data_IF_142140641954
#
_entry.id   IF_142140641954
#
_cell.length_a   1.000
_cell.length_b   1.000
_cell.length_c   1.000
_cell.angle_alpha   90.00
_cell.angle_beta   90.00
_cell.angle_gamma   90.00
#
_symmetry.space_group_name_H-M   'P 1'
#
loop_
_entity.id
_entity.type
_entity.pdbx_description
1 polymer ?
#
# COMPACT_ATOMS: atom_id res chain seq x y z
N UNK A 1 -2.06 -24.20 -9.95
CA UNK A 1 -1.21 -24.66 -9.55
C UNK A 1 -1.34 -24.27 -8.26
N UNK A 2 -1.61 -25.50 -6.82
CA UNK A 2 -1.42 -25.43 -5.71
C UNK A 2 0.07 -25.57 -5.10
N UNK A 3 0.40 -24.42 -4.60
CA UNK A 3 1.69 -24.70 -4.31
C UNK A 3 1.82 -24.82 -3.13
N UNK A 4 3.03 -25.61 -2.58
CA UNK A 4 2.58 -26.54 -1.25
C UNK A 4 4.14 -25.81 -1.00
N UNK A 5 4.37 -26.50 0.82
CA UNK A 5 5.63 -26.37 1.41
C UNK A 5 6.68 -27.18 0.84
N UNK A 6 6.11 -27.81 0.44
CA UNK A 6 7.34 -28.81 -0.39
C UNK A 6 7.91 -28.89 -1.69
N UNK A 7 6.96 -27.86 -2.44
CA UNK A 7 7.47 -26.94 -3.60
C UNK A 7 8.51 -25.90 -3.23
N UNK A 8 8.25 -25.23 -1.94
CA UNK A 8 9.22 -24.09 -1.09
C UNK A 8 10.46 -25.17 -1.38
N UNK A 9 10.63 -26.16 -0.50
CA UNK A 9 11.55 -26.71 0.19
C UNK A 9 12.26 -27.02 -1.02
N UNK A 10 11.90 -27.39 -1.87
CA UNK A 10 12.46 -28.19 -3.70
C UNK A 10 13.26 -26.80 -4.08
N UNK A 11 12.50 -25.68 -4.07
CA UNK A 11 12.83 -24.73 -4.61
C UNK A 11 14.44 -24.19 -3.84
N UNK A 12 14.11 -24.16 -2.36
CA UNK A 12 15.21 -23.80 -1.75
C UNK A 12 16.53 -24.61 -2.36
N UNK A 13 16.17 -25.97 -1.71
CA UNK A 13 17.48 -27.01 -2.23
C UNK A 13 18.12 -26.31 -3.70
N UNK A 14 16.88 -26.05 -5.04
CA UNK A 14 17.77 -25.42 -5.96
C UNK A 14 18.26 -24.50 -6.21
N UNK A 15 18.16 -23.33 -5.18
CA UNK A 15 18.90 -22.25 -4.85
C UNK A 15 20.23 -22.18 -4.25
N UNK A 16 20.18 -23.55 -3.29
CA UNK A 16 21.41 -23.89 -2.69
C UNK A 16 22.07 -24.56 -3.89
N UNK A 17 21.66 -25.33 -5.10
CA UNK A 17 22.81 -25.85 -5.86
C UNK A 17 23.03 -24.49 -6.98
N UNK A 18 22.07 -23.94 -7.24
CA UNK A 18 22.55 -22.79 -8.03
C UNK A 18 23.99 -21.58 -7.36
N UNK A 19 23.95 -21.43 -6.09
CA UNK A 19 24.58 -20.88 -5.60
C UNK A 19 25.93 -20.98 -5.19
N UNK A 20 26.29 -22.44 -5.50
CA UNK A 20 27.41 -23.26 -5.51
C UNK A 20 27.92 -23.16 -6.71
N UNK A 21 27.26 -23.85 -8.07
CA UNK A 21 27.28 -23.90 -9.64
C UNK A 21 27.92 -22.25 -9.74
N UNK A 22 27.38 -21.14 -9.37
CA UNK A 22 27.66 -19.73 -9.87
C UNK A 22 27.14 -19.02 -10.89
N UNK A 23 25.48 -19.89 -10.92
CA UNK A 23 24.95 -19.81 -12.43
C UNK A 23 24.14 -18.91 -12.07
N UNK A 24 24.47 -17.33 -12.37
CA UNK A 24 23.27 -16.13 -12.02
C UNK A 24 21.84 -16.21 -11.97
N UNK A 25 21.50 -17.07 -14.17
CA UNK A 25 20.16 -16.94 -14.06
C UNK A 25 19.45 -17.63 -13.82
N UNK A 26 19.98 -18.92 -12.47
CA UNK A 26 19.63 -19.90 -12.26
C UNK A 26 18.89 -19.36 -10.64
N UNK A 27 20.35 -18.45 -10.05
CA UNK A 27 19.87 -17.94 -8.70
C UNK A 27 18.62 -17.06 -8.87
N UNK A 28 18.37 -16.37 -10.01
CA UNK A 28 17.39 -15.27 -9.99
C UNK A 28 16.22 -15.89 -10.32
N UNK A 29 16.16 -17.12 -10.97
CA UNK A 29 14.90 -18.08 -11.67
C UNK A 29 14.52 -18.51 -10.19
N UNK A 30 15.24 -19.41 -9.34
CA UNK A 30 15.02 -19.72 -7.91
C UNK A 30 14.56 -18.94 -6.86
N UNK A 31 15.12 -17.69 -7.11
CA UNK A 31 14.89 -16.63 -6.39
C UNK A 31 13.06 -16.29 -6.67
N UNK A 32 12.89 -15.68 -7.73
CA UNK A 32 11.61 -15.78 -8.58
C UNK A 32 10.20 -16.63 -8.04
N UNK A 33 10.93 -17.94 -8.36
CA UNK A 33 10.49 -19.23 -7.74
C UNK A 33 9.67 -18.87 -6.27
N UNK A 34 11.13 -18.96 -5.57
CA UNK A 34 10.43 -18.84 -3.81
C UNK A 34 9.53 -17.96 -4.02
N UNK A 35 9.91 -16.95 -4.02
CA UNK A 35 8.59 -15.59 -3.83
C UNK A 35 7.18 -15.86 -4.41
N UNK A 36 7.34 -16.57 -5.66
CA UNK A 36 5.49 -16.35 -6.32
C UNK A 36 5.09 -17.99 -5.08
N UNK A 37 5.81 -19.13 -4.99
CA UNK A 37 5.35 -20.16 -3.87
C UNK A 37 5.28 -19.19 -2.61
N UNK A 38 5.86 -18.90 -2.01
CA UNK A 38 5.93 -17.97 -0.32
C UNK A 38 4.32 -17.17 -0.72
N UNK A 39 4.40 -16.51 -1.67
CA UNK A 39 3.27 -15.35 -1.72
C UNK A 39 1.67 -16.30 -1.87
N UNK A 40 2.17 -17.52 -2.41
CA UNK A 40 0.85 -18.60 -2.54
C UNK A 40 0.43 -18.84 -1.22
N UNK A 41 1.42 -19.56 -0.29
CA UNK A 41 1.34 -20.49 0.37
C UNK A 41 0.60 -19.06 1.70
N UNK A 42 1.10 -17.72 2.15
CA UNK A 42 0.87 -17.02 2.65
C UNK A 42 -0.55 -16.44 1.99
N UNK A 43 -0.77 -16.89 0.73
CA UNK A 43 -2.45 -15.95 0.35
C UNK A 43 -3.29 -16.96 1.06
N UNK A 44 -3.27 -18.31 0.82
CA UNK A 44 -3.81 -19.70 0.85
C UNK A 44 -4.05 -19.33 2.75
N UNK A 45 -2.90 -19.33 3.10
CA UNK A 45 -3.30 -19.71 4.91
C UNK A 45 -4.07 -18.36 5.41
N UNK A 46 -3.84 -17.34 4.84
CA UNK A 46 -4.79 -15.81 4.87
C UNK A 46 -6.22 -16.49 4.82
N UNK A 47 -6.29 -16.70 3.58
CA UNK A 47 -8.08 -17.11 3.33
C UNK A 47 -8.76 -18.03 3.79
N UNK A 48 -7.84 -18.67 4.49
CA UNK A 48 -8.27 -20.42 5.36
C UNK A 48 -8.44 -19.79 7.09
N UNK A 49 -7.26 -19.02 8.06
CA UNK A 49 -7.40 -18.58 8.92
C UNK A 49 -7.96 -17.23 8.88
N UNK A 50 -7.72 -16.13 7.95
CA UNK A 50 -8.62 -15.11 8.03
C UNK A 50 -9.83 -14.70 7.37
N UNK A 51 -10.72 -15.23 7.78
CA UNK A 51 -12.40 -14.85 7.47
C UNK A 51 -12.47 -13.42 7.37
N UNK A 52 -12.16 -12.74 6.51
CA UNK A 52 -12.45 -11.71 5.70
C UNK A 52 -13.48 -11.06 6.41
N UNK A 53 -14.89 -11.67 6.35
CA UNK A 53 -16.25 -11.33 7.79
C UNK A 53 -15.94 -11.35 8.75
N UNK A 54 -14.47 -11.93 9.84
CA UNK A 54 -14.80 -11.40 10.74
C UNK A 54 -13.54 -10.38 11.51
N UNK A 55 -13.02 -9.69 10.36
CA UNK A 55 -12.66 -8.48 10.31
C UNK A 55 -13.67 -7.55 10.16
N UNK A 56 -14.00 -7.11 11.35
CA UNK A 56 -15.17 -6.56 11.28
C UNK A 56 -14.66 -5.18 11.07
N UNK A 57 -14.37 -4.54 9.88
CA UNK A 57 -14.99 -3.47 9.49
C UNK A 57 -16.20 -2.87 10.13
N UNK A 58 -15.91 -2.19 10.98
CA UNK A 58 -17.63 -1.54 11.94
C UNK A 58 -17.66 -0.42 10.79
N UNK A 59 -18.90 -0.58 10.43
CA UNK A 59 -19.94 0.04 9.37
C UNK A 59 -19.47 1.58 9.82
N UNK A 60 -18.38 2.72 9.18
CA UNK A 60 -18.25 3.60 10.04
C UNK A 60 -19.44 4.20 9.86
N UNK A 61 -19.84 4.83 11.37
CA UNK A 61 -20.82 5.66 11.29
C UNK A 61 -20.72 7.04 10.79
N UNK A 62 -21.42 7.39 9.57
CA UNK A 62 -21.41 9.06 8.97
C UNK A 62 -20.74 9.79 10.06
N UNK A 63 -21.04 9.92 11.47
CA UNK A 63 -20.81 10.28 12.23
C UNK A 63 -20.79 10.03 13.42
N UNK A 64 -19.24 10.87 13.56
CA UNK A 64 -18.90 10.25 15.82
C UNK A 64 -18.60 11.59 16.25
N UNK A 65 -18.80 11.65 17.33
CA UNK A 65 -18.34 12.82 18.28
C UNK A 65 -16.89 13.17 17.68
N UNK A 66 -15.88 12.14 17.48
CA UNK A 66 -14.87 12.71 16.96
C UNK A 66 -14.49 12.81 15.49
N UNK A 67 -14.91 12.52 14.52
CA UNK A 67 -15.23 12.28 12.81
C UNK A 67 -15.88 12.06 12.44
N UNK A 68 -15.82 12.34 11.11
CA UNK A 68 -17.18 12.40 10.04
C UNK A 68 -16.49 11.99 8.64
N UNK A 69 -16.98 10.85 8.30
CA UNK A 69 -16.50 10.55 6.71
C UNK A 69 -17.34 11.74 5.68
N UNK A 70 -16.11 13.03 5.10
CA UNK A 70 -16.85 14.05 4.34
C UNK A 70 -17.05 13.64 3.11
N UNK A 71 -16.42 12.80 2.43
CA UNK A 71 -16.28 12.40 0.52
C UNK A 71 -15.63 11.04 0.76
N UNK A 72 -15.85 10.27 -0.83
CA UNK A 72 -14.95 9.10 -0.83
C UNK A 72 -14.50 9.20 -2.09
N UNK A 73 -13.19 9.10 -2.56
CA UNK A 73 -12.43 9.63 -3.94
C UNK A 73 -11.89 9.09 -4.58
N UNK A 74 -11.87 8.59 -5.78
CA UNK A 74 -10.81 7.18 -6.39
C UNK A 74 -9.38 7.78 -6.87
N UNK A 75 -8.81 6.95 -6.02
CA UNK A 75 -7.31 7.49 -5.77
C UNK A 75 -6.48 5.74 -6.82
N UNK A 76 -5.11 6.34 -7.45
CA UNK A 76 -4.06 5.62 -8.09
C UNK A 76 -3.58 5.15 -6.75
N UNK A 77 -2.67 4.09 -6.26
CA UNK A 77 -1.90 3.75 -5.41
C UNK A 77 -1.22 2.86 -6.07
N UNK A 78 0.16 3.12 -5.47
CA UNK A 78 1.30 1.63 -5.45
C UNK A 78 1.49 1.08 -4.57
N UNK A 79 1.07 -0.73 -4.76
CA UNK A 79 1.37 -1.44 -4.07
C UNK A 79 2.25 -2.07 -3.35
N UNK A 80 2.60 -1.65 -2.15
CA UNK A 80 4.07 -2.41 -1.65
C UNK A 80 3.74 -3.97 -1.88
N UNK A 81 4.65 -4.70 -2.00
CA UNK A 81 4.71 -6.08 -1.33
C UNK A 81 5.43 -6.70 -0.59
N UNK A 82 6.04 -5.58 0.26
CA UNK A 82 7.14 -6.36 1.36
C UNK A 82 6.18 -6.62 2.68
N UNK A 83 6.68 -7.66 3.86
CA UNK A 83 5.74 -7.42 4.96
C UNK A 83 6.21 -7.13 6.07
N UNK A 84 7.92 -6.69 5.91
CA UNK A 84 8.36 -6.11 7.04
C UNK A 84 8.94 -5.16 6.25
N UNK A 85 8.71 -3.32 6.22
CA UNK A 85 9.72 -2.26 6.04
C UNK A 85 10.67 -2.18 6.16
N UNK A 86 10.87 -2.51 7.40
CA UNK A 86 12.35 -1.87 8.04
C UNK A 86 13.59 -2.22 7.86
N UNK A 87 13.17 -4.20 7.21
CA UNK A 87 14.40 -4.89 7.57
C UNK A 87 15.34 -4.47 5.33
N UNK A 88 16.18 -4.25 5.51
CA UNK A 88 16.83 -3.84 3.74
C UNK A 88 16.34 -2.69 3.50
N UNK A 89 16.69 -2.82 1.80
CA UNK A 89 16.74 -1.47 1.39
C UNK A 89 15.50 -1.20 0.64
N UNK A 90 14.36 -2.15 0.90
CA UNK A 90 13.05 -2.52 0.22
C UNK A 90 12.61 -0.87 -0.20
N UNK A 91 12.50 -0.04 1.00
CA UNK A 91 12.07 1.56 1.10
C UNK A 91 12.06 2.14 -0.31
N UNK A 92 13.78 2.09 0.03
CA UNK A 92 14.72 2.69 -1.16
C UNK A 92 14.48 2.71 -2.59
N UNK A 93 14.07 1.14 -2.99
CA UNK A 93 13.62 0.38 -4.29
C UNK A 93 12.38 1.13 -4.31
N UNK A 94 11.03 0.87 -3.39
CA UNK A 94 10.10 1.25 -3.93
C UNK A 94 10.21 2.47 -3.97
N UNK A 95 10.58 3.52 -3.17
CA UNK A 95 10.52 5.04 -3.84
C UNK A 95 11.32 5.17 -4.89
N UNK A 96 12.53 4.55 -5.39
CA UNK A 96 12.86 4.66 -6.82
C UNK A 96 11.98 4.27 -7.72
N UNK A 97 11.34 2.84 -7.67
CA UNK A 97 10.82 2.48 -8.67
C UNK A 97 9.25 3.51 -9.37
N UNK A 98 8.60 3.56 -7.83
CA UNK A 98 7.56 5.06 -7.72
C UNK A 98 7.91 6.40 -8.54
N UNK A 99 8.97 6.92 -8.25
CA UNK A 99 9.32 7.96 -8.91
C UNK A 99 10.12 7.63 -10.07
N UNK A 100 10.33 7.03 -10.65
CA UNK A 100 10.53 6.67 -12.03
C UNK A 100 9.50 6.45 -12.85
N UNK A 101 7.91 5.58 -12.19
CA UNK A 101 7.23 5.61 -12.78
C UNK A 101 6.12 6.72 -12.98
N UNK A 102 5.99 7.68 -11.88
CA UNK A 102 5.56 8.80 -11.81
C UNK A 102 6.54 10.05 -12.97
N UNK A 103 7.50 9.98 -13.16
CA UNK A 103 8.16 10.53 -14.28
C UNK A 103 7.75 9.77 -15.43
N UNK A 104 7.98 8.66 -15.76
CA UNK A 104 8.22 8.25 -16.81
C UNK A 104 6.58 8.45 -17.42
N UNK A 105 5.64 8.29 -16.18
CA UNK A 105 3.82 8.34 -16.93
C UNK A 105 3.76 10.04 -17.13
N UNK A 106 4.48 11.22 -16.59
CA UNK A 106 4.37 12.56 -16.29
C UNK A 106 3.63 12.77 -15.33
N UNK A 107 3.39 12.15 -14.22
CA UNK A 107 2.24 12.48 -13.11
C UNK A 107 3.11 12.98 -11.74
N UNK A 108 4.47 13.26 -12.16
CA UNK A 108 5.22 13.64 -10.60
C UNK A 108 5.44 15.13 -10.24
N UNK A 109 5.00 15.76 -10.66
CA UNK A 109 4.56 17.37 -10.73
C UNK A 109 3.33 17.50 -9.88
N UNK A 110 2.45 17.03 -10.28
CA UNK A 110 1.13 16.56 -9.53
C UNK A 110 0.74 16.43 -8.50
N UNK A 111 1.79 14.53 -8.24
CA UNK A 111 1.79 13.94 -7.10
C UNK A 111 2.46 14.73 -6.17
N UNK A 112 3.69 15.28 -6.80
CA UNK A 112 3.87 16.14 -5.67
C UNK A 112 3.65 17.47 -5.24
N UNK A 113 3.09 18.44 -5.54
CA UNK A 113 2.02 19.31 -5.63
C UNK A 113 0.79 18.87 -4.35
N UNK A 114 0.31 17.82 -4.77
CA UNK A 114 -0.70 17.05 -3.66
C UNK A 114 -0.43 17.23 -2.26
N UNK A 115 0.98 16.23 -2.56
CA UNK A 115 1.09 15.94 -0.89
C UNK A 115 2.06 17.20 -0.52
N UNK A 116 3.07 17.94 -0.67
CA UNK A 116 3.38 19.13 -0.46
C UNK A 116 2.27 19.84 -0.26
N UNK A 117 1.17 20.14 -0.10
CA UNK A 117 -0.24 20.98 0.83
C UNK A 117 -0.14 19.64 1.82
N UNK A 118 0.13 18.68 2.30
CA UNK A 118 -0.24 18.15 2.94
C UNK A 118 0.81 17.75 4.47
N UNK A 119 1.24 17.80 5.32
CA UNK A 119 1.89 17.20 6.56
C UNK A 119 1.60 15.99 6.60
N UNK A 120 2.53 14.64 6.34
CA UNK A 120 1.83 13.44 6.35
C UNK A 120 2.45 12.56 7.92
N UNK A 121 1.21 12.73 8.81
CA UNK A 121 1.96 12.35 10.26
C UNK A 121 2.10 10.63 10.80
N UNK A 122 0.91 9.79 9.94
CA UNK A 122 1.50 8.35 9.99
C UNK A 122 0.53 8.08 9.02
N UNK A 123 1.20 6.22 8.46
CA UNK A 123 0.52 5.82 7.89
C UNK A 123 1.01 4.55 7.27
N UNK A 124 0.31 3.54 6.19
CA UNK A 124 0.93 2.70 5.74
C UNK A 124 0.90 2.37 4.30
N UNK A 125 0.59 3.35 3.27
CA UNK A 125 0.18 3.81 2.27
C UNK A 125 1.43 4.33 2.04
N UNK A 126 2.75 4.32 0.44
CA UNK A 126 3.54 4.90 0.48
C UNK A 126 3.65 5.81 -0.90
N UNK A 127 2.71 5.43 -1.66
CA UNK A 127 2.69 6.01 -3.19
C UNK A 127 1.01 5.90 -3.04
N UNK A 128 0.58 6.96 -3.55
CA UNK A 128 -0.87 7.49 -3.90
C UNK A 128 -1.17 8.84 -4.54
N UNK A 129 -2.04 9.18 -5.26
CA UNK A 129 -2.23 10.04 -5.81
C UNK A 129 -3.85 10.16 -5.89
N UNK A 130 -4.64 11.43 -6.14
CA UNK A 130 -6.50 11.75 -6.52
C UNK A 130 -6.13 11.21 -7.79
N UNK A 131 -7.11 10.35 -8.55
CA UNK A 131 -7.42 10.20 -10.21
C UNK A 131 -7.61 11.21 -10.90
N UNK A 132 -8.12 12.26 -10.51
CA UNK A 132 -8.93 13.35 -10.31
C UNK A 132 -7.85 14.26 -10.89
N UNK A 133 -6.28 13.97 -10.30
CA UNK A 133 -5.34 15.38 -10.49
C UNK A 133 -4.80 14.85 -11.93
N UNK A 134 -5.25 13.68 -12.63
CA UNK A 134 -4.36 13.40 -13.71
C UNK A 134 -5.26 13.06 -15.36
N UNK A 135 -4.67 13.50 -16.22
CA UNK A 135 -4.87 13.13 -17.49
C UNK A 135 -5.26 11.46 -17.70
N UNK A 136 -6.22 11.17 -18.06
CA UNK A 136 -6.08 9.52 -18.71
C UNK A 136 -5.14 9.15 -19.16
N UNK A 137 -4.13 9.92 -19.92
CA UNK A 137 -2.96 8.96 -20.62
C UNK A 137 -2.11 9.05 -19.67
N UNK A 138 -2.40 9.63 -18.75
CA UNK A 138 -0.85 9.53 -17.57
C UNK A 138 -1.56 8.68 -16.77
N UNK A 139 -2.55 8.28 -16.16
CA UNK A 139 -3.64 7.73 -15.42
C UNK A 139 -2.97 6.15 -15.81
N UNK A 140 -3.47 5.70 -17.61
CA UNK A 140 -3.02 4.35 -18.52
C UNK A 140 -1.92 3.92 -18.21
N UNK A 141 -0.55 5.34 -18.08
CA UNK A 141 0.58 4.53 -18.15
C UNK A 141 1.15 3.74 -16.81
N UNK A 142 0.50 4.55 -15.57
CA UNK A 142 0.49 4.44 -14.02
C UNK A 142 0.40 2.81 -14.10
N UNK A 143 -1.26 2.49 -14.79
CA UNK A 143 -2.17 1.75 -14.65
C UNK A 143 -1.10 0.19 -14.97
N UNK A 144 -0.29 0.46 -16.39
CA UNK A 144 0.05 -0.33 -16.99
C UNK A 144 1.65 -0.62 -16.22
N UNK A 145 2.28 0.48 -15.43
CA UNK A 145 3.25 0.27 -14.47
C UNK A 145 2.49 -0.56 -13.31
N UNK A 146 1.76 -1.25 -12.90
CA UNK A 146 1.05 -1.91 -11.79
C UNK A 146 0.66 -0.95 -10.80
N UNK A 147 0.11 0.30 -11.05
CA UNK A 147 -0.81 0.93 -10.14
C UNK A 147 -2.33 0.28 -10.00
N UNK A 148 -2.70 0.63 -9.52
CA UNK A 148 -3.92 0.19 -9.03
C UNK A 148 -5.33 1.63 -8.44
N UNK A 149 -6.28 0.75 -8.64
CA UNK A 149 -7.39 2.04 -8.43
C UNK A 149 -7.88 1.99 -6.57
N UNK A 150 -8.07 3.07 -6.24
CA UNK A 150 -8.97 2.38 -4.53
C UNK A 150 -10.00 3.58 -4.74
N UNK A 151 -10.61 2.73 -4.11
CA UNK A 151 -11.68 4.31 -3.54
C UNK A 151 -11.15 4.02 -2.16
N UNK A 152 -11.18 5.92 -1.82
CA UNK A 152 -10.78 6.59 -0.27
C UNK A 152 -11.28 7.45 0.08
N UNK A 153 -11.82 6.76 1.71
CA UNK A 153 -12.92 7.57 2.52
C UNK A 153 -11.87 8.45 3.03
N UNK A 154 -12.53 9.87 3.24
CA UNK A 154 -11.79 11.38 3.69
C UNK A 154 -12.48 11.58 4.84
N UNK A 155 -11.90 10.86 6.14
CA UNK A 155 -12.78 11.27 7.14
C UNK A 155 -11.43 12.33 7.93
N UNK A 156 -12.74 13.41 8.10
CA UNK A 156 -12.21 14.76 9.16
C UNK A 156 -12.64 14.49 10.37
N UNK A 157 -11.15 14.75 11.20
CA UNK A 157 -11.57 14.92 12.76
C UNK A 157 -12.15 16.27 13.36
N UNK A 158 -12.37 16.01 14.37
CA UNK A 158 -12.76 17.56 14.91
C UNK A 158 -11.58 17.96 15.48
N UNK A 159 -11.13 19.18 15.35
CA UNK A 159 -10.29 20.50 16.05
C UNK A 159 -9.90 20.03 17.46
N UNK A 160 -10.43 19.64 18.30
CA UNK A 160 -11.15 18.98 19.58
C UNK A 160 -9.95 17.52 20.23
N UNK A 161 -9.70 16.54 18.92
CA UNK A 161 -9.44 15.41 19.18
C UNK A 161 -7.69 15.58 18.88
N UNK A 162 -6.79 15.52 19.91
CA UNK A 162 -5.40 15.13 19.70
C UNK A 162 -5.01 13.91 18.75
N UNK A 163 -3.92 14.14 18.13
CA UNK A 163 -3.12 13.49 17.51
C UNK A 163 -2.99 11.99 17.71
N UNK A 164 -2.60 12.06 19.04
CA UNK A 164 -2.54 10.34 19.53
C UNK A 164 -3.82 10.01 19.91
N UNK A 165 -5.12 10.43 20.03
CA UNK A 165 -6.55 9.68 19.70
C UNK A 165 -6.86 9.19 18.00
N UNK A 166 -6.46 10.57 17.82
CA UNK A 166 -6.32 10.23 16.32
C UNK A 166 -6.02 8.79 15.32
N UNK A 167 -4.42 8.70 15.83
CA UNK A 167 -3.55 7.58 16.18
C UNK A 167 -4.01 6.26 16.30
N UNK A 168 -4.76 6.01 17.73
CA UNK A 168 -5.29 5.08 18.15
C UNK A 168 -6.45 4.39 17.52
N UNK A 169 -7.49 5.84 17.36
CA UNK A 169 -9.15 5.23 16.43
C UNK A 169 -8.69 4.73 14.81
N UNK A 170 -7.80 5.14 14.54
CA UNK A 170 -7.19 4.74 12.91
C UNK A 170 -6.20 3.58 12.70
N UNK A 171 -5.43 3.35 13.55
CA UNK A 171 -4.76 1.41 13.92
C UNK A 171 -6.06 0.72 14.33
N UNK A 172 -6.56 1.03 15.38
CA UNK A 172 -7.78 0.21 15.49
C UNK A 172 -8.89 0.02 14.89
N UNK A 173 -9.28 0.35 13.81
CA UNK A 173 -10.43 0.48 12.72
C UNK A 173 -9.97 0.28 11.49
N UNK A 174 -9.13 0.72 10.80
CA UNK A 174 -8.45 0.68 9.55
C UNK A 174 -7.36 -0.63 9.57
N UNK A 175 -6.80 -1.29 8.20
CA UNK A 175 -5.96 -1.39 7.73
C UNK A 175 -5.01 -0.74 6.72
N UNK A 176 -5.56 0.19 6.25
CA UNK A 176 -4.64 0.72 4.97
C UNK A 176 -5.40 2.03 4.99
N UNK A 177 -4.38 3.03 5.51
CA UNK A 177 -4.93 4.62 6.00
C UNK A 177 -3.50 5.46 5.77
N UNK A 178 -3.64 6.72 5.92
CA UNK A 178 -2.31 7.39 5.65
C UNK A 178 -3.51 8.84 6.81
N UNK A 179 -2.66 8.85 8.26
CA UNK A 179 -3.47 10.31 8.59
C UNK A 179 -2.22 11.85 8.03
N UNK A 180 -3.41 12.55 7.60
CA UNK A 180 -2.56 13.97 7.66
C UNK A 180 -2.95 14.88 8.02
N UNK A 181 -2.19 15.89 8.06
CA UNK A 181 -2.62 17.29 8.40
C UNK A 181 -2.63 18.66 7.05
N UNK A 182 -3.44 18.99 6.60
CA UNK A 182 -3.96 19.96 5.71
C UNK A 182 -2.93 20.85 6.18
N UNK A 183 -2.14 21.93 5.36
CA UNK A 183 -1.43 22.70 6.23
C UNK A 183 -2.12 23.93 5.99
N UNK A 184 -3.22 24.01 5.24
CA UNK A 184 -4.12 25.27 5.22
C UNK A 184 -5.10 25.39 5.87
N UNK A 185 -5.71 24.94 5.97
CA UNK A 185 -6.85 24.38 7.57
C UNK A 185 -6.71 24.06 8.61
N UNK A 186 -4.95 23.70 8.71
CA UNK A 186 -4.55 22.92 10.25
C UNK A 186 -5.82 21.49 10.35
N UNK A 187 -6.16 21.20 9.77
CA UNK A 187 -7.47 20.04 9.47
C UNK A 187 -6.60 18.63 9.35
N UNK A 188 -6.85 18.05 10.21
CA UNK A 188 -6.43 16.52 10.75
C UNK A 188 -7.66 15.90 9.61
N UNK A 189 -6.73 14.90 8.70
CA UNK A 189 -7.82 14.20 7.83
C UNK A 189 -7.01 12.79 7.94
N UNK A 190 -7.95 11.46 7.60
CA UNK A 190 -7.47 10.23 7.40
C UNK A 190 -8.04 9.60 6.52
N UNK A 191 -7.12 9.47 5.78
CA UNK A 191 -7.63 8.87 3.95
C UNK A 191 -7.75 7.39 4.29
N UNK A 192 -9.09 6.75 4.31
CA UNK A 192 -9.05 4.97 4.49
C UNK A 192 -8.96 4.55 3.03
N UNK A 193 -8.25 3.86 3.13
CA UNK A 193 -8.08 2.84 1.45
C UNK A 193 -8.91 1.50 1.36
N UNK A 194 -10.18 1.56 0.62
CA UNK A 194 -10.54 0.25 0.31
C UNK A 194 -9.94 -0.10 -0.85
N UNK A 195 -9.50 -1.37 -0.43
CA UNK A 195 -9.02 -1.47 -1.42
C UNK A 195 -9.75 -3.18 -1.54
#
# INVERSE_FOLDING_TARGET
MNYTIEDLKEAVVRLEDALVTHETEDVDMCVRLIKNISSQIKTDYWSDHVKEDEIVIQPVAHHNHDYKIINTIEFLYKPMHFVDVYEGNEIEYFAKERSEELLESGAMEKHNDFWSTHEIIYGNVYGSLPLELLPPDNISKLLRCGWKKANVDIVEFLETVAEERIREIASYKYRHYIIIKELETGSYLLLRYNF
#
